data_IF_625949313767
#
_entry.id   IF_625949313767
#
_cell.length_a   1.000
_cell.length_b   1.000
_cell.length_c   1.000
_cell.angle_alpha   90.00
_cell.angle_beta   90.00
_cell.angle_gamma   90.00
#
_symmetry.space_group_name_H-M   'P 1'
#
loop_
_entity.id
_entity.type
_entity.pdbx_description
1 polymer ?
#
# COMPACT_ATOMS: atom_id res chain seq x y z
N UNK A 1 25.45 -5.12 20.15
CA UNK A 1 23.87 -5.48 18.82
C UNK A 1 23.92 -5.42 17.96
N UNK A 2 23.46 -6.54 17.61
CA UNK A 2 23.42 -7.08 16.27
C UNK A 2 23.12 -6.60 14.96
N UNK A 3 23.46 -5.91 14.04
CA UNK A 3 22.60 -5.50 12.50
C UNK A 3 21.43 -6.25 12.05
N UNK A 4 20.40 -5.28 12.20
CA UNK A 4 19.22 -6.25 11.64
C UNK A 4 19.14 -5.58 10.56
N UNK A 5 18.96 -6.50 9.42
CA UNK A 5 18.88 -6.24 7.99
C UNK A 5 17.43 -6.25 7.75
N UNK A 6 16.93 -5.08 7.11
CA UNK A 6 15.56 -4.50 6.37
C UNK A 6 15.81 -4.52 5.16
N UNK A 7 14.96 -5.18 4.36
CA UNK A 7 14.94 -5.26 2.95
C UNK A 7 14.41 -4.45 2.42
N UNK A 8 13.48 -3.53 2.79
CA UNK A 8 12.74 -2.69 1.96
C UNK A 8 14.02 -1.21 1.33
N UNK A 9 13.68 -0.33 0.40
CA UNK A 9 14.50 0.80 0.31
C UNK A 9 14.49 1.67 1.08
N UNK A 10 15.55 2.22 1.39
CA UNK A 10 16.16 3.32 2.67
C UNK A 10 15.01 4.31 2.48
N UNK A 11 14.61 4.99 1.52
CA UNK A 11 13.73 5.82 1.21
C UNK A 11 12.04 5.24 2.02
N UNK A 12 11.56 4.20 1.45
CA UNK A 12 10.31 3.63 2.26
C UNK A 12 10.85 3.80 3.82
N UNK A 13 11.94 2.94 4.15
CA UNK A 13 12.05 2.68 5.74
C UNK A 13 12.08 4.69 6.56
N UNK A 14 12.94 5.46 5.75
CA UNK A 14 12.91 6.70 6.44
C UNK A 14 11.61 7.47 6.37
N UNK A 15 10.53 7.17 5.95
CA UNK A 15 9.10 7.72 6.02
C UNK A 15 8.24 6.59 6.65
N UNK A 16 8.61 5.51 7.12
CA UNK A 16 7.66 4.40 8.15
C UNK A 16 8.60 4.83 9.74
N UNK A 17 9.54 5.38 9.85
CA UNK A 17 10.27 5.65 10.81
C UNK A 17 9.66 6.63 11.57
N UNK A 18 9.59 8.17 10.39
CA UNK A 18 8.81 9.35 10.65
C UNK A 18 7.66 9.15 10.99
N UNK A 19 6.52 7.81 10.93
CA UNK A 19 5.28 7.25 11.73
C UNK A 19 5.84 6.86 13.58
N UNK A 20 6.74 6.29 13.52
CA UNK A 20 7.44 5.93 14.82
C UNK A 20 8.06 6.86 15.84
N UNK A 21 8.90 7.10 15.14
CA UNK A 21 9.38 7.99 15.92
C UNK A 21 9.55 9.71 15.09
N UNK A 22 8.52 10.60 15.37
CA UNK A 22 8.90 12.22 14.33
C UNK A 22 10.22 12.54 15.09
N UNK A 23 10.70 13.28 13.58
CA UNK A 23 11.75 14.02 13.75
C UNK A 23 11.81 15.38 14.73
N UNK A 24 13.11 14.85 16.06
CA UNK A 24 13.24 15.86 17.21
C UNK A 24 13.19 17.49 16.96
N UNK A 25 13.84 17.51 15.56
CA UNK A 25 14.00 19.25 15.17
C UNK A 25 12.26 19.58 14.78
N UNK A 26 10.96 18.98 14.94
CA UNK A 26 10.12 19.49 14.70
C UNK A 26 9.28 19.98 15.59
N UNK A 27 8.98 20.75 16.16
CA UNK A 27 8.01 21.20 17.11
C UNK A 27 6.81 20.94 17.35
N UNK A 28 6.47 20.63 15.81
CA UNK A 28 5.04 20.26 15.63
C UNK A 28 5.22 18.79 15.60
N UNK A 29 4.35 17.44 16.60
CA UNK A 29 4.46 16.33 16.32
C UNK A 29 3.23 15.86 15.08
N UNK A 30 3.36 15.97 13.66
CA UNK A 30 3.11 15.46 12.91
C UNK A 30 3.02 14.36 11.99
N UNK A 31 2.41 13.13 11.91
CA UNK A 31 2.70 12.42 11.26
C UNK A 31 2.68 12.80 9.48
N UNK A 32 3.67 12.20 9.11
CA UNK A 32 4.31 12.51 7.68
C UNK A 32 3.33 12.81 6.66
N UNK A 33 3.32 13.51 5.95
CA UNK A 33 2.45 13.56 4.40
C UNK A 33 3.22 11.67 3.58
N UNK A 34 2.02 11.54 3.13
CA UNK A 34 2.47 10.30 1.85
C UNK A 34 1.56 10.70 0.85
N UNK A 35 1.01 11.80 0.45
CA UNK A 35 0.46 12.44 -0.43
C UNK A 35 1.54 12.91 -1.60
N UNK A 36 1.62 12.55 -2.43
CA UNK A 36 2.09 13.20 -3.81
C UNK A 36 3.55 12.21 -4.12
N UNK A 37 3.63 11.71 -3.22
CA UNK A 37 4.80 10.49 -3.17
C UNK A 37 4.50 9.75 -4.61
N UNK A 38 5.72 9.13 -5.16
CA UNK A 38 5.73 8.23 -6.29
C UNK A 38 5.09 6.93 -5.82
N UNK A 39 4.56 6.29 -6.89
CA UNK A 39 3.33 5.22 -6.18
C UNK A 39 4.35 4.04 -5.75
N UNK A 40 5.56 3.73 -6.35
CA UNK A 40 6.19 2.82 -6.24
C UNK A 40 6.87 2.82 -4.19
N UNK A 41 7.06 4.21 -4.03
CA UNK A 41 7.53 4.32 -3.03
C UNK A 41 6.53 4.23 -1.95
N UNK A 42 5.02 4.78 -2.08
CA UNK A 42 3.72 4.37 -1.99
C UNK A 42 3.18 3.44 -1.49
N UNK A 43 3.46 2.42 -1.90
CA UNK A 43 3.58 1.14 -1.85
C UNK A 43 3.96 0.21 -1.10
N UNK A 44 6.01 0.70 -1.11
CA UNK A 44 6.59 0.34 -0.50
C UNK A 44 6.34 0.52 0.83
N UNK A 45 5.83 1.94 1.24
CA UNK A 45 5.18 2.01 2.71
C UNK A 45 4.39 1.72 3.28
N UNK A 46 3.17 1.35 2.29
CA UNK A 46 2.31 0.72 2.75
C UNK A 46 2.44 -1.02 3.00
N UNK A 47 3.22 -1.46 2.15
CA UNK A 47 3.85 -2.84 2.69
C UNK A 47 4.56 -3.14 3.72
N UNK A 48 5.22 -2.16 4.24
CA UNK A 48 6.18 -2.16 5.28
C UNK A 48 5.57 -1.67 6.58
N UNK A 49 4.66 -0.72 6.19
CA UNK A 49 3.28 -0.14 7.43
C UNK A 49 2.71 -1.41 8.04
N UNK A 50 2.27 -2.71 7.03
CA UNK A 50 1.75 -3.45 7.25
C UNK A 50 2.56 -4.18 8.24
N UNK A 51 3.90 -5.12 7.61
CA UNK A 51 4.26 -5.70 7.84
C UNK A 51 4.94 -5.66 9.39
N UNK A 52 5.58 -4.27 9.36
CA UNK A 52 5.82 -3.86 10.79
C UNK A 52 4.78 -3.34 11.78
N UNK A 53 3.35 -3.54 11.46
CA UNK A 53 2.20 -3.20 11.80
C UNK A 53 2.36 -1.58 12.75
N UNK A 54 2.66 -0.70 11.60
CA UNK A 54 3.01 0.44 12.11
C UNK A 54 1.16 1.17 12.00
N UNK A 55 0.29 0.93 12.72
CA UNK A 55 -0.63 1.62 12.64
C UNK A 55 -1.37 3.23 12.22
N UNK A 56 -0.17 3.92 12.56
CA UNK A 56 -0.37 5.37 12.03
C UNK A 56 -0.11 5.25 10.70
N UNK A 57 0.61 4.85 9.90
CA UNK A 57 1.12 4.28 8.84
C UNK A 57 0.03 3.62 8.07
N UNK A 58 -0.51 2.71 8.47
CA UNK A 58 -1.50 1.70 7.79
C UNK A 58 -2.57 2.67 7.75
N UNK A 59 -2.98 3.05 8.72
CA UNK A 59 -4.24 4.11 8.48
C UNK A 59 -4.94 5.32 7.70
N UNK A 60 -3.42 5.62 7.52
CA UNK A 60 -3.03 6.93 6.40
C UNK A 60 -2.65 6.40 5.25
N UNK A 61 -2.15 5.35 4.68
CA UNK A 61 -2.06 4.73 3.77
C UNK A 61 -3.02 3.74 3.35
N UNK A 62 -3.99 3.48 3.91
CA UNK A 62 -5.48 2.79 3.49
C UNK A 62 -6.27 4.04 3.46
N UNK A 63 -6.53 5.32 4.04
CA UNK A 63 -7.22 6.68 3.58
C UNK A 63 -6.69 6.85 2.53
N UNK A 64 -5.39 6.65 2.15
CA UNK A 64 -4.39 7.20 0.58
C UNK A 64 -4.96 6.88 -0.60
N UNK A 65 -5.51 5.31 -0.25
CA UNK A 65 -5.95 4.57 -1.26
C UNK A 65 -7.23 4.11 -1.79
N UNK A 66 -7.81 4.64 -0.80
CA UNK A 66 -10.04 5.17 -1.14
C UNK A 66 -9.61 6.52 -2.19
N UNK A 67 -8.23 7.54 -2.00
CA UNK A 67 -8.46 8.68 -2.46
C UNK A 67 -7.87 8.27 -4.19
N UNK A 68 -7.24 7.41 -4.51
CA UNK A 68 -6.29 7.07 -5.34
C UNK A 68 -6.93 5.52 -6.51
N UNK A 69 -7.84 4.91 -5.76
CA UNK A 69 -8.02 3.38 -6.01
C UNK A 69 -8.61 3.84 -7.52
N UNK A 70 -9.15 4.46 -8.14
CA UNK A 70 -9.39 5.14 -9.58
C UNK A 70 -8.05 4.74 -10.45
N UNK A 71 -7.11 5.82 -9.62
CA UNK A 71 -6.04 5.71 -10.52
C UNK A 71 -4.90 4.74 -10.35
N UNK A 72 -5.38 3.55 -9.32
CA UNK A 72 -4.12 2.57 -8.75
C UNK A 72 -5.27 1.47 -8.67
N UNK A 73 -6.18 0.83 -9.53
CA UNK A 73 -6.93 -0.08 -9.22
C UNK A 73 -6.27 -1.37 -8.91
N UNK A 74 -5.44 -1.94 -9.69
CA UNK A 74 -4.71 -2.78 -9.71
C UNK A 74 -3.78 -3.28 -8.09
N UNK A 75 -2.95 -1.94 -8.16
CA UNK A 75 -1.90 -2.27 -6.80
C UNK A 75 -3.02 -1.96 -5.57
N UNK A 76 -4.21 -1.51 -5.55
CA UNK A 76 -4.70 -1.71 -4.42
C UNK A 76 -5.83 -2.54 -4.39
N UNK A 77 -6.02 -3.16 -5.01
CA UNK A 77 -6.71 -4.40 -5.00
C UNK A 77 -5.92 -5.69 -4.53
N UNK A 78 -4.62 -5.75 -5.17
CA UNK A 78 -3.22 -6.63 -4.53
C UNK A 78 -3.13 -6.26 -3.48
N UNK A 79 -2.89 -5.09 -2.38
CA UNK A 79 -2.86 -4.79 -1.31
C UNK A 79 -4.06 -5.29 -0.18
N UNK A 80 -5.25 -4.64 -0.63
CA UNK A 80 -6.04 -5.22 0.07
C UNK A 80 -6.56 -6.62 0.15
N UNK A 81 -6.23 -7.42 -0.95
CA UNK A 81 -6.77 -9.06 -0.96
C UNK A 81 -5.56 -9.58 -0.08
N UNK A 82 -4.01 -8.48 -0.23
CA UNK A 82 -3.27 -9.51 1.16
C UNK A 82 -3.22 -9.26 2.51
N UNK A 83 -3.97 -8.11 2.67
CA UNK A 83 -3.78 -7.39 3.89
C UNK A 83 -5.34 -7.37 4.86
N UNK A 84 -6.42 -7.76 4.25
CA UNK A 84 -7.91 -7.95 4.14
C UNK A 84 -8.33 -7.06 4.16
N UNK A 85 -8.75 -6.07 3.43
CA UNK A 85 -9.46 -4.93 3.48
C UNK A 85 -10.75 -5.11 2.32
N UNK A 86 -11.81 -6.04 2.53
CA UNK A 86 -12.54 -6.06 1.42
C UNK A 86 -13.21 -5.71 0.81
N UNK A 87 -13.69 -4.02 1.95
CA UNK A 87 -14.76 -3.35 1.59
C UNK A 87 -14.32 -2.50 0.11
N UNK A 88 -12.64 -2.06 0.18
CA UNK A 88 -11.49 -1.16 -0.65
C UNK A 88 -11.37 -1.92 -1.47
N UNK A 89 -11.15 -3.51 -1.66
CA UNK A 89 -11.23 -4.57 -2.23
C UNK A 89 -12.02 -4.76 -3.38
N UNK A 90 -13.46 -4.94 -2.62
CA UNK A 90 -14.19 -4.63 -3.62
C UNK A 90 -14.73 -3.42 -4.90
N UNK A 91 -14.23 -2.37 -4.15
CA UNK A 91 -14.30 -0.84 -5.04
C UNK A 91 -12.71 -0.91 -5.97
N UNK A 92 -11.97 -1.26 -5.39
CA UNK A 92 -10.61 -1.30 -6.37
C UNK A 92 -10.85 -2.51 -7.54
N UNK A 93 -12.14 -3.70 -7.38
CA UNK A 93 -11.90 -4.51 -8.24
C UNK A 93 -12.59 -3.96 -9.81
N UNK A 94 -14.16 -3.29 -8.84
CA UNK A 94 -14.76 -2.26 -10.10
C UNK A 94 -14.04 -1.37 -11.01
N UNK A 95 -12.84 -0.70 -10.52
CA UNK A 95 -12.34 0.18 -10.96
C UNK A 95 -11.16 -0.46 -12.00
N UNK A 96 -10.59 -2.08 -12.17
CA UNK A 96 -9.45 -2.67 -12.35
C UNK A 96 -10.44 -3.46 -13.86
N UNK A 97 -11.27 -3.21 -13.93
CA UNK A 97 -12.25 -4.35 -15.07
C UNK A 97 -11.70 -3.42 -16.32
N UNK A 98 -11.69 -2.36 -16.15
CA UNK A 98 -11.15 -1.20 -17.58
C UNK A 98 -9.62 -1.75 -17.58
N UNK A 99 -8.79 -2.93 -17.32
CA UNK A 99 -7.54 -3.56 -17.03
C UNK A 99 -7.11 -3.95 -18.23
N UNK A 100 -5.94 -4.67 -19.21
CA UNK A 100 -6.10 -5.05 -19.99
C UNK A 100 -5.48 -6.99 -19.07
N UNK A 101 -6.26 -7.97 -19.23
CA UNK A 101 -5.78 -9.07 -18.71
C UNK A 101 -4.51 -9.30 -18.19
N UNK A 102 -3.66 -9.17 -19.70
CA UNK A 102 -1.90 -9.05 -19.58
C UNK A 102 -1.40 -8.15 -18.18
N UNK A 103 -1.84 -6.79 -18.31
CA UNK A 103 -1.78 -6.35 -16.79
C UNK A 103 -1.79 -6.55 -15.87
N UNK A 104 -3.14 -7.40 -15.43
CA UNK A 104 -3.95 -8.06 -14.57
C UNK A 104 -2.88 -9.06 -14.09
N UNK A 105 -3.13 -9.86 -14.63
CA UNK A 105 -2.03 -10.62 -14.19
C UNK A 105 -0.49 -10.97 -13.82
N UNK A 106 -0.11 -10.05 -14.44
CA UNK A 106 1.13 -9.12 -13.65
C UNK A 106 1.39 -8.94 -12.06
N UNK A 107 -0.03 -7.70 -12.39
CA UNK A 107 -0.32 -7.06 -11.15
C UNK A 107 -0.73 -7.75 -9.73
N UNK A 108 -2.09 -8.64 -10.31
CA UNK A 108 -2.34 -9.44 -9.17
C UNK A 108 -1.16 -10.80 -8.52
N UNK A 109 -0.59 -10.51 -7.58
CA UNK A 109 0.36 -11.52 -6.86
C UNK A 109 0.18 -12.26 -6.31
N UNK A 110 -1.48 -11.90 -5.19
CA UNK A 110 -2.05 -12.88 -3.96
C UNK A 110 -2.85 -13.99 -5.08
N UNK A 111 -1.89 -15.42 -4.41
CA UNK A 111 -2.66 -16.73 -5.09
C UNK A 111 -4.20 -16.51 -4.56
N UNK A 112 -4.77 -17.09 -6.36
CA UNK A 112 -6.14 -17.65 -6.32
C UNK A 112 -7.31 -16.00 -6.94
N UNK A 113 -6.35 -14.44 -6.75
CA UNK A 113 -7.05 -12.82 -6.36
C UNK A 113 -7.46 -13.50 -8.31
N UNK A 114 -6.28 -13.70 -8.36
CA UNK A 114 -6.36 -13.47 -10.64
C UNK A 114 -7.95 -14.11 -11.37
N UNK A 115 -7.78 -15.52 -10.65
CA UNK A 115 -9.04 -16.49 -10.45
C UNK A 115 -10.45 -16.04 -10.34
N UNK A 116 -10.14 -15.21 -8.84
CA UNK A 116 -11.44 -14.79 -8.30
C UNK A 116 -12.14 -13.40 -9.30
N UNK A 117 -10.95 -12.70 -10.04
CA UNK A 117 -11.01 -11.66 -10.61
C UNK A 117 -12.10 -11.83 -11.99
N UNK A 118 -11.49 -13.28 -12.62
CA UNK A 118 -11.86 -13.45 -13.67
C UNK A 118 -13.75 -14.04 -13.82
N UNK A 119 -13.77 -14.69 -12.73
CA UNK A 119 -14.93 -15.32 -12.00
C UNK A 119 -15.90 -14.15 -12.03
N UNK A 120 -15.47 -13.34 -11.28
CA UNK A 120 -16.31 -11.95 -11.25
C UNK A 120 -16.61 -11.04 -12.37
N UNK A 121 -16.06 -10.83 -13.75
CA UNK A 121 -16.22 -9.96 -15.09
C UNK A 121 -17.11 -11.10 -15.82
#
# INVERSE_FOLDING_TARGET
>A
SEPVFLPEHSNVLEILFQFIEPPTESRHFRQPSIVGLDSTVFFGISEAAEKYVVYGAMNVCITRMQQIVVEYPLEVLNHCAKHGYPELGDEAAEHSLLADLSQVAVKLTVPGLLSQWVCTT
#
